data_IF_335920061144
#
_entry.id   IF_335920061144
#
_cell.length_a   1.000
_cell.length_b   1.000
_cell.length_c   1.000
_cell.angle_alpha   90.00
_cell.angle_beta   90.00
_cell.angle_gamma   90.00
#
_symmetry.space_group_name_H-M   'P 1'
#
loop_
_entity.id
_entity.type
_entity.pdbx_description
1 polymer ?
#
# COMPACT_ATOMS: atom_id res chain seq x y z
N UNK A 1 22.74 -23.12 -54.97
CA UNK A 1 22.44 -22.38 -53.57
C UNK A 1 23.93 -22.04 -53.56
N UNK A 2 23.48 -20.35 -53.55
CA UNK A 2 24.92 -19.26 -54.03
C UNK A 2 25.72 -19.11 -52.01
N UNK A 3 26.66 -19.08 -51.88
CA UNK A 3 27.52 -19.15 -50.59
C UNK A 3 27.33 -17.44 -50.10
N UNK A 4 26.38 -16.56 -50.80
CA UNK A 4 25.96 -15.26 -50.48
C UNK A 4 24.83 -15.85 -49.89
N UNK A 5 23.63 -16.47 -50.08
CA UNK A 5 22.25 -16.54 -49.30
C UNK A 5 22.59 -16.92 -47.76
N UNK A 6 23.36 -17.75 -47.28
CA UNK A 6 23.96 -18.29 -46.42
C UNK A 6 24.75 -17.30 -45.51
N UNK A 7 25.46 -16.69 -45.79
CA UNK A 7 25.79 -15.07 -45.05
C UNK A 7 24.90 -13.94 -44.90
N UNK A 8 24.09 -13.94 -45.50
CA UNK A 8 22.68 -12.40 -45.45
C UNK A 8 21.84 -13.82 -44.26
N UNK A 9 21.80 -14.52 -44.22
CA UNK A 9 21.07 -15.23 -42.81
C UNK A 9 21.45 -15.51 -41.19
N UNK A 10 22.87 -15.46 -41.85
CA UNK A 10 23.66 -15.39 -40.58
C UNK A 10 23.49 -14.13 -39.90
N UNK A 11 24.34 -12.82 -40.75
CA UNK A 11 24.10 -11.82 -40.07
C UNK A 11 22.41 -11.34 -39.84
N UNK A 12 21.12 -11.60 -40.45
CA UNK A 12 19.87 -11.71 -39.99
C UNK A 12 19.79 -12.38 -39.01
N UNK A 13 20.08 -13.68 -38.36
CA UNK A 13 19.86 -14.16 -37.22
C UNK A 13 20.97 -13.30 -35.90
N UNK A 14 22.14 -12.95 -35.90
CA UNK A 14 22.89 -11.81 -35.40
C UNK A 14 22.72 -10.49 -34.96
N UNK A 15 21.36 -9.89 -35.99
CA UNK A 15 21.25 -8.80 -35.57
C UNK A 15 19.46 -8.62 -34.76
N UNK A 16 19.27 -9.99 -34.50
CA UNK A 16 18.47 -10.03 -33.58
C UNK A 16 18.53 -10.20 -32.14
N UNK A 17 19.86 -10.31 -31.94
CA UNK A 17 20.02 -10.64 -30.64
C UNK A 17 20.34 -9.36 -29.79
N UNK A 18 20.43 -8.12 -30.47
CA UNK A 18 21.17 -6.79 -30.18
C UNK A 18 20.00 -5.75 -30.00
N UNK A 19 19.12 -5.92 -29.60
CA UNK A 19 17.65 -4.99 -28.85
C UNK A 19 16.59 -5.12 -28.10
N UNK A 20 17.66 -5.88 -26.89
CA UNK A 20 16.50 -6.39 -25.58
C UNK A 20 17.20 -5.94 -24.29
N UNK A 21 18.54 -5.38 -24.59
CA UNK A 21 19.00 -4.80 -23.10
C UNK A 21 19.12 -3.25 -23.20
N UNK A 22 18.62 -2.70 -23.78
CA UNK A 22 18.63 -0.94 -23.75
C UNK A 22 17.81 -0.44 -22.81
N UNK A 23 16.76 -1.27 -22.54
CA UNK A 23 15.32 -0.86 -22.09
C UNK A 23 15.12 -0.91 -20.75
N UNK A 24 15.92 -1.69 -19.61
CA UNK A 24 15.59 -2.43 -18.24
C UNK A 24 16.35 -1.51 -17.09
N UNK A 25 17.10 -0.27 -17.78
CA UNK A 25 17.51 0.55 -17.03
C UNK A 25 16.16 1.42 -16.41
N UNK A 26 16.18 1.10 -14.95
CA UNK A 26 14.78 2.12 -14.28
C UNK A 26 15.70 3.64 -14.69
N UNK A 27 14.60 4.37 -14.51
CA UNK A 27 14.69 5.77 -14.95
C UNK A 27 15.03 6.21 -13.73
N UNK A 28 16.26 7.31 -13.50
CA UNK A 28 16.68 7.46 -11.70
C UNK A 28 15.16 7.86 -11.23
N UNK A 29 14.38 8.55 -11.39
CA UNK A 29 13.19 9.02 -10.80
C UNK A 29 12.57 7.61 -10.14
N UNK A 30 12.11 6.14 -11.22
CA UNK A 30 11.36 5.18 -10.81
C UNK A 30 12.31 4.13 -9.78
N UNK A 31 13.70 4.64 -9.71
CA UNK A 31 14.58 4.04 -8.58
C UNK A 31 14.34 4.67 -7.55
N UNK A 32 13.77 5.78 -7.54
CA UNK A 32 13.98 6.67 -5.87
C UNK A 32 12.43 6.92 -5.43
N UNK A 33 11.56 6.63 -6.70
CA UNK A 33 10.21 5.84 -6.41
C UNK A 33 10.22 4.36 -5.45
N UNK A 34 10.84 3.78 -6.46
CA UNK A 34 11.01 2.38 -5.77
C UNK A 34 11.73 2.29 -4.64
N UNK A 35 12.67 3.00 -4.22
CA UNK A 35 13.68 2.79 -2.83
C UNK A 35 12.66 3.27 -1.90
N UNK A 36 11.75 4.24 -1.95
CA UNK A 36 10.29 5.02 -1.15
C UNK A 36 9.86 3.92 -1.18
N UNK A 37 9.09 3.08 -1.97
CA UNK A 37 7.87 2.57 -1.86
C UNK A 37 8.55 1.36 -0.85
N UNK A 38 9.28 0.60 -1.40
CA UNK A 38 10.36 -0.36 -0.35
C UNK A 38 10.10 -0.53 1.20
N UNK A 39 10.77 0.88 1.56
CA UNK A 39 11.23 1.25 2.75
C UNK A 39 9.59 1.88 3.64
N UNK A 40 8.92 2.24 2.66
CA UNK A 40 7.53 2.64 3.37
C UNK A 40 6.90 1.43 3.81
N UNK A 41 6.59 0.66 2.44
CA UNK A 41 6.02 -0.47 2.70
C UNK A 41 6.37 -1.69 3.88
N UNK A 42 7.81 -1.80 4.12
CA UNK A 42 8.27 -2.23 4.86
C UNK A 42 7.75 -1.49 7.00
N UNK A 43 7.88 -0.72 6.39
CA UNK A 43 7.30 0.52 7.46
C UNK A 43 6.35 0.41 7.98
N UNK A 44 5.07 0.33 7.05
CA UNK A 44 3.86 0.83 7.38
C UNK A 44 3.59 -1.11 7.67
N UNK A 45 3.84 -2.25 7.29
CA UNK A 45 3.99 -3.13 7.32
C UNK A 45 4.00 -3.63 9.02
N UNK A 46 5.37 -3.48 9.71
CA UNK A 46 5.60 -3.54 10.90
C UNK A 46 4.82 -2.66 11.63
N UNK A 47 4.50 -1.13 11.77
CA UNK A 47 3.27 -0.44 12.15
C UNK A 47 2.00 -1.23 11.73
N UNK A 48 1.49 -1.87 11.06
CA UNK A 48 0.04 -2.39 11.27
C UNK A 48 0.00 -3.96 11.88
N UNK A 49 1.45 -4.72 11.61
CA UNK A 49 2.03 -6.10 12.54
C UNK A 49 1.48 -5.18 14.31
N UNK A 50 2.35 -4.42 14.11
CA UNK A 50 2.13 -3.71 15.52
C UNK A 50 0.93 -3.22 16.54
N UNK A 51 0.19 -2.59 15.58
CA UNK A 51 -0.75 -1.84 16.09
C UNK A 51 -1.96 -3.14 16.51
N UNK A 52 -1.76 -4.12 15.36
CA UNK A 52 -2.63 -5.35 15.60
C UNK A 52 -2.10 -6.80 17.02
N UNK A 53 -1.21 -6.33 17.03
CA UNK A 53 -0.71 -7.13 18.01
C UNK A 53 -0.73 -6.77 19.35
N UNK A 54 -1.05 -5.00 19.22
CA UNK A 54 -1.52 -4.07 20.35
C UNK A 54 -3.08 -4.72 21.07
N UNK A 55 -3.95 -4.74 19.57
CA UNK A 55 -5.21 -4.72 19.49
C UNK A 55 -5.23 -6.94 19.98
N UNK A 56 -4.67 -7.84 19.65
CA UNK A 56 -4.33 -8.94 20.22
C UNK A 56 -4.38 -8.84 21.48
N UNK A 57 -3.37 -8.30 22.34
CA UNK A 57 -2.72 -8.32 23.47
C UNK A 57 -3.68 -7.42 24.47
N UNK A 58 -4.99 -7.49 23.88
CA UNK A 58 -6.21 -6.38 24.57
C UNK A 58 -5.83 -5.33 25.72
N UNK A 59 -4.49 -4.44 24.92
CA UNK A 59 -3.75 -3.94 26.08
C UNK A 59 -5.08 -2.52 25.60
N UNK A 60 -5.50 -1.98 24.72
CA UNK A 60 -6.08 -1.46 24.27
C UNK A 60 -7.95 -1.74 24.25
N UNK A 61 -9.31 -1.35 25.26
CA UNK A 61 -10.34 -1.89 25.35
C UNK A 61 -10.96 -1.10 23.51
N UNK A 62 -11.56 -1.93 23.20
CA UNK A 62 -12.55 -2.19 21.81
C UNK A 62 -13.75 -0.94 21.86
N UNK A 63 -13.56 0.31 21.32
CA UNK A 63 -14.56 1.13 20.92
C UNK A 63 -15.64 0.24 20.96
N UNK A 64 -15.60 -0.93 20.24
CA UNK A 64 -17.29 -1.63 19.72
C UNK A 64 -17.38 -3.02 20.47
N UNK A 65 -18.20 -3.25 21.49
CA UNK A 65 -17.85 -4.83 22.12
C UNK A 65 -18.33 -5.92 21.29
N UNK A 66 -17.74 -7.00 21.55
CA UNK A 66 -17.62 -8.04 20.73
C UNK A 66 -19.32 -8.25 20.28
N UNK A 67 -20.08 -8.03 21.51
CA UNK A 67 -21.39 -8.72 21.67
C UNK A 67 -22.31 -7.64 21.01
N UNK A 68 -22.15 -6.32 20.86
CA UNK A 68 -22.77 -5.49 20.00
C UNK A 68 -22.52 -5.12 18.39
N UNK A 69 -21.64 -6.52 17.37
CA UNK A 69 -20.86 -6.07 16.49
C UNK A 69 -22.27 -6.19 15.73
N UNK A 70 -22.86 -7.51 15.88
CA UNK A 70 -24.40 -8.19 14.88
C UNK A 70 -25.16 -6.86 15.29
N UNK A 71 -25.48 -6.38 16.28
CA UNK A 71 -26.41 -4.87 16.35
C UNK A 71 -26.03 -3.85 15.60
N UNK A 72 -24.62 -3.19 15.37
CA UNK A 72 -24.15 -2.40 14.72
C UNK A 72 -24.32 -2.54 13.62
N UNK A 73 -24.15 -4.02 12.91
CA UNK A 73 -24.22 -4.17 11.53
C UNK A 73 -25.73 -4.21 10.83
N UNK A 74 -26.70 -4.46 11.73
CA UNK A 74 -27.80 -4.26 11.08
C UNK A 74 -28.52 -2.75 11.39
N UNK A 75 -27.72 -1.52 11.95
CA UNK A 75 -27.74 -0.42 12.06
C UNK A 75 -27.61 0.33 10.84
N UNK A 76 -28.21 1.54 10.39
CA UNK A 76 -27.76 2.12 9.02
C UNK A 76 -26.19 3.14 9.63
N UNK A 77 -25.53 3.75 8.81
CA UNK A 77 -24.43 3.68 9.12
C UNK A 77 -24.65 5.77 9.91
N UNK A 78 -25.50 6.22 9.56
CA UNK A 78 -26.38 7.32 10.47
C UNK A 78 -26.47 7.01 11.47
N UNK A 79 -27.52 6.15 11.77
CA UNK A 79 -27.65 5.84 13.48
C UNK A 79 -27.09 5.38 13.87
N UNK A 80 -25.60 4.35 13.43
CA UNK A 80 -24.34 3.72 14.46
C UNK A 80 -23.76 4.88 14.77
N UNK A 81 -23.30 6.08 13.84
CA UNK A 81 -22.89 7.28 14.41
C UNK A 81 -23.91 8.50 15.19
N UNK A 82 -24.89 8.40 15.35
CA UNK A 82 -25.38 9.01 16.09
C UNK A 82 -25.48 8.46 17.44
N UNK A 83 -25.61 6.88 17.54
CA UNK A 83 -25.60 5.98 18.64
C UNK A 83 -24.03 6.32 19.17
N UNK A 84 -23.11 6.46 18.75
CA UNK A 84 -21.36 6.57 19.36
C UNK A 84 -21.11 7.82 19.14
N UNK A 85 -22.24 8.80 18.92
CA UNK A 85 -21.58 10.03 19.32
C UNK A 85 -20.30 10.24 17.90
N UNK A 86 -19.77 9.29 16.89
CA UNK A 86 -18.50 9.75 16.24
C UNK A 86 -19.38 10.77 15.13
N UNK A 87 -18.41 11.71 15.27
CA UNK A 87 -18.85 12.56 14.03
C UNK A 87 -17.84 11.82 12.53
N UNK A 88 -18.25 11.90 11.15
CA UNK A 88 -17.84 11.22 10.45
C UNK A 88 -17.01 11.67 9.93
N UNK A 89 -15.62 11.09 8.72
CA UNK A 89 -14.57 11.79 8.17
C UNK A 89 -13.57 11.69 9.09
N UNK A 90 -12.79 12.58 9.47
CA UNK A 90 -11.47 12.24 10.31
C UNK A 90 -11.67 11.97 11.61
N UNK A 91 -13.10 11.97 12.36
CA UNK A 91 -12.96 11.67 13.92
C UNK A 91 -12.38 10.38 14.39
N UNK A 92 -12.47 9.66 13.37
CA UNK A 92 -10.99 8.31 13.66
C UNK A 92 -10.06 8.51 13.98
N UNK A 93 -9.28 9.72 14.10
CA UNK A 93 -8.20 10.01 14.86
C UNK A 93 -8.51 10.18 16.38
N UNK A 94 -9.29 10.41 16.90
CA UNK A 94 -9.58 10.52 17.97
C UNK A 94 -10.51 9.58 18.79
N UNK A 95 -10.73 8.87 18.36
CA UNK A 95 -10.83 7.27 18.34
C UNK A 95 -9.65 6.51 18.17
N UNK A 96 -8.12 6.89 18.12
CA UNK A 96 -7.32 5.99 18.26
C UNK A 96 -6.93 5.02 19.17
N UNK A 97 -7.64 6.00 20.49
CA UNK A 97 -7.01 5.52 22.17
C UNK A 97 -8.19 4.24 22.06
N UNK A 98 -8.69 4.13 21.44
CA UNK A 98 -9.56 2.63 20.89
C UNK A 98 -8.70 1.44 20.00
N UNK A 99 -8.69 0.51 20.48
CA UNK A 99 -7.96 -1.03 19.92
C UNK A 99 -8.21 -1.37 18.01
N UNK A 100 -9.75 -1.30 18.49
CA UNK A 100 -10.28 -1.26 16.85
C UNK A 100 -9.73 -0.01 15.74
N UNK A 101 -9.96 1.09 16.16
CA UNK A 101 -9.74 2.12 15.18
C UNK A 101 -7.72 2.68 15.10
N UNK A 102 -7.03 1.85 16.31
CA UNK A 102 -5.60 1.99 15.63
C UNK A 102 -5.13 1.30 15.19
N UNK A 103 -5.85 0.25 14.25
CA UNK A 103 -5.16 -0.57 13.15
C UNK A 103 -5.48 0.78 12.02
N UNK A 104 -5.88 1.20 11.66
CA UNK A 104 -6.46 2.13 11.18
C UNK A 104 -5.28 3.22 11.01
N UNK A 105 -4.46 3.71 11.82
CA UNK A 105 -2.84 4.01 11.65
C UNK A 105 -2.15 3.45 10.52
N UNK A 106 -2.42 2.27 10.52
CA UNK A 106 -1.10 1.45 9.72
C UNK A 106 -2.00 1.79 8.72
N UNK A 107 -3.54 1.44 8.25
CA UNK A 107 -3.72 1.37 6.90
C UNK A 107 -3.44 2.83 6.64
N UNK A 108 -3.98 3.59 7.15
CA UNK A 108 -3.42 5.11 6.53
C UNK A 108 -2.24 5.45 6.57
N UNK A 109 -1.27 4.83 6.76
CA UNK A 109 0.02 5.16 7.10
C UNK A 109 0.59 4.34 5.56
N UNK A 110 0.32 2.85 5.87
CA UNK A 110 0.45 2.22 3.71
C UNK A 110 -0.41 2.92 2.96
N UNK A 111 -1.34 3.75 3.35
CA UNK A 111 -2.15 4.59 1.55
C UNK A 111 -1.71 5.74 1.53
N UNK A 112 -0.74 6.38 2.64
CA UNK A 112 -0.42 7.61 2.55
C UNK A 112 1.04 7.53 2.21
N UNK A 113 1.81 6.71 2.26
CA UNK A 113 3.31 6.24 1.18
C UNK A 113 2.93 6.37 0.22
N UNK A 114 2.00 6.10 -0.61
CA UNK A 114 1.89 6.45 -1.96
C UNK A 114 1.85 7.70 -2.15
N UNK A 115 1.26 8.66 -1.53
CA UNK A 115 1.28 10.28 -1.39
C UNK A 115 2.60 11.08 -1.62
N UNK A 116 3.10 10.42 -0.19
CA UNK A 116 4.55 10.52 -0.12
C UNK A 116 5.69 10.60 -1.88
N UNK A 117 5.28 8.89 -2.46
CA UNK A 117 6.10 9.18 -3.35
C UNK A 117 5.74 9.60 -4.70
N UNK A 118 3.96 9.99 -4.52
CA UNK A 118 3.55 11.20 -5.89
C UNK A 118 4.34 12.29 -5.66
N UNK A 119 4.66 12.89 -4.67
CA UNK A 119 5.24 14.27 -3.66
C UNK A 119 6.71 14.42 -4.15
N UNK A 120 7.47 12.76 -3.99
CA UNK A 120 8.75 13.10 -4.77
C UNK A 120 9.22 12.91 -5.66
N UNK A 121 8.43 12.85 -6.40
CA UNK A 121 8.27 12.64 -8.37
C UNK A 121 8.11 13.83 -8.75
N UNK A 122 6.86 14.33 -8.64
CA UNK A 122 6.02 16.11 -8.86
C UNK A 122 6.96 16.63 -8.44
N UNK A 123 7.49 17.70 -9.34
CA UNK A 123 8.97 18.97 -8.98
C UNK A 123 8.08 20.56 -7.96
#
# INVERSE_FOLDING_TARGET
>A
MRKSDVAHEHTRGEDMKEDTTESLQARPEQVVYANILEKGMLFGLLLVLATYSVYMLGILKPFVPMEEITKCWRMNVHDYLDHCSIKAGWAWVSLVGYGDFLNFIGIATLAGITIICFVSIVP
#
